data_IF_771653914934
#
_entry.id   IF_771653914934
#
_cell.length_a   1.000
_cell.length_b   1.000
_cell.length_c   1.000
_cell.angle_alpha   90.00
_cell.angle_beta   90.00
_cell.angle_gamma   90.00
#
_symmetry.space_group_name_H-M   'P 1'
#
loop_
_entity.id
_entity.type
_entity.pdbx_description
1 polymer ?
#
# COMPACT_ATOMS: atom_id res chain seq x y z
N UNK A 1 -41.35 0.36 14.93
CA UNK A 1 -41.95 1.13 14.11
C UNK A 1 -42.79 2.51 15.37
N UNK A 2 -42.80 1.93 16.34
CA UNK A 2 -43.06 3.25 16.92
C UNK A 2 -41.93 4.10 17.26
N UNK A 3 -40.69 4.14 17.25
CA UNK A 3 -39.39 5.08 18.20
C UNK A 3 -39.76 6.51 16.58
N UNK A 4 -39.82 5.57 15.24
CA UNK A 4 -40.02 6.12 14.19
C UNK A 4 -41.47 7.40 14.66
N UNK A 5 -42.25 6.81 14.76
CA UNK A 5 -43.33 7.67 15.03
C UNK A 5 -43.60 9.27 16.37
N UNK A 6 -42.78 8.33 17.24
CA UNK A 6 -42.95 9.30 18.54
C UNK A 6 -41.25 10.38 18.11
N UNK A 7 -40.43 9.93 17.70
CA UNK A 7 -39.34 10.98 16.70
C UNK A 7 -39.84 12.26 15.70
N UNK A 8 -40.85 11.52 14.77
CA UNK A 8 -41.68 12.68 14.01
C UNK A 8 -42.47 13.17 15.19
N UNK A 9 -43.60 12.70 15.79
CA UNK A 9 -44.19 13.71 16.68
C UNK A 9 -43.84 14.91 17.17
N UNK A 10 -42.16 14.17 17.78
CA UNK A 10 -41.68 15.29 18.42
C UNK A 10 -40.94 16.19 17.61
N UNK A 11 -40.52 16.40 16.59
CA UNK A 11 -39.95 17.19 15.83
C UNK A 11 -41.10 18.04 15.01
N UNK A 12 -42.34 17.76 15.27
CA UNK A 12 -43.10 18.52 14.56
C UNK A 12 -44.20 19.11 15.64
N UNK A 13 -43.70 19.19 16.65
CA UNK A 13 -44.11 20.14 17.69
C UNK A 13 -43.61 21.44 17.95
N UNK A 14 -45.00 22.55 17.86
CA UNK A 14 -44.80 23.18 17.39
C UNK A 14 -44.72 24.82 18.19
N UNK A 15 -44.69 23.93 19.05
CA UNK A 15 -44.96 24.87 20.57
C UNK A 15 -43.24 25.04 21.20
N UNK A 16 -41.84 24.82 21.12
CA UNK A 16 -40.47 24.35 21.51
C UNK A 16 -40.09 24.07 20.67
N UNK A 17 -38.84 24.55 19.70
CA UNK A 17 -37.61 24.11 19.07
C UNK A 17 -37.05 22.24 19.57
N UNK A 18 -38.08 21.33 19.54
CA UNK A 18 -37.56 20.41 19.88
C UNK A 18 -36.88 19.42 18.66
N UNK A 19 -35.72 18.96 18.58
CA UNK A 19 -35.01 17.94 17.77
C UNK A 19 -34.77 16.30 18.42
N UNK A 20 -35.60 15.34 18.37
CA UNK A 20 -35.62 13.81 18.78
C UNK A 20 -34.34 13.31 17.68
N UNK A 21 -33.52 13.16 18.02
CA UNK A 21 -32.23 12.35 17.69
C UNK A 21 -32.10 11.18 18.13
N UNK A 22 -32.29 9.80 16.66
CA UNK A 22 -32.45 8.69 17.05
C UNK A 22 -30.73 8.12 16.99
N UNK A 23 -29.53 8.12 18.04
CA UNK A 23 -28.58 8.22 18.08
C UNK A 23 -28.16 7.06 17.21
N UNK A 24 -28.95 5.93 17.32
CA UNK A 24 -28.51 4.29 16.39
C UNK A 24 -28.50 4.75 14.74
N UNK A 25 -29.49 5.73 14.30
CA UNK A 25 -29.18 5.96 13.24
C UNK A 25 -28.22 6.89 12.42
N UNK A 26 -27.80 7.97 13.62
CA UNK A 26 -26.73 9.24 13.35
C UNK A 26 -25.02 8.08 13.17
N UNK A 27 -25.19 6.94 14.40
CA UNK A 27 -24.13 6.30 14.09
C UNK A 27 -24.08 5.43 13.12
N UNK A 28 -25.07 5.01 12.45
CA UNK A 28 -25.01 3.85 11.46
C UNK A 28 -24.58 4.65 10.16
N UNK A 29 -25.62 6.27 9.72
CA UNK A 29 -24.76 7.18 8.94
C UNK A 29 -23.34 7.19 8.74
N UNK A 30 -22.78 7.83 10.21
CA UNK A 30 -21.30 7.71 10.38
C UNK A 30 -20.46 6.31 9.95
N UNK A 31 -20.77 5.44 10.12
CA UNK A 31 -20.39 4.47 9.88
C UNK A 31 -20.49 4.01 8.42
N UNK A 32 -21.94 4.12 7.81
CA UNK A 32 -21.43 4.65 6.02
C UNK A 32 -20.36 5.21 5.66
N UNK A 33 -20.49 6.27 5.94
CA UNK A 33 -19.33 7.21 5.59
C UNK A 33 -17.76 6.94 5.89
N UNK A 34 -17.58 6.31 6.78
CA UNK A 34 -16.54 5.90 7.36
C UNK A 34 -15.76 4.79 6.26
N UNK A 35 -16.59 3.85 6.47
CA UNK A 35 -16.70 2.55 5.22
C UNK A 35 -16.47 3.00 3.72
N UNK A 36 -17.40 4.40 3.11
CA UNK A 36 -16.98 4.61 1.74
C UNK A 36 -15.62 5.23 2.03
N UNK A 37 -14.87 5.79 2.73
CA UNK A 37 -13.93 6.79 3.44
C UNK A 37 -12.42 5.61 2.93
N UNK A 38 -12.83 4.39 3.92
CA UNK A 38 -11.87 3.26 3.68
C UNK A 38 -11.86 2.72 2.53
N UNK A 39 -12.83 2.38 2.12
CA UNK A 39 -13.12 1.68 0.43
C UNK A 39 -12.08 2.81 -0.38
N UNK A 40 -12.24 4.09 -0.42
CA UNK A 40 -11.81 4.73 -1.53
C UNK A 40 -9.97 4.90 -1.10
N UNK A 41 -9.62 5.07 0.17
CA UNK A 41 -8.18 4.95 0.37
C UNK A 41 -7.50 3.67 0.20
N UNK A 42 -8.51 2.50 0.25
CA UNK A 42 -8.17 0.91 -0.59
C UNK A 42 -7.80 1.18 -1.72
N UNK A 43 -9.02 1.70 -2.68
CA UNK A 43 -8.37 2.08 -3.88
C UNK A 43 -7.59 2.57 -4.51
N UNK A 44 -7.33 3.59 -3.84
CA UNK A 44 -5.95 4.75 -4.01
C UNK A 44 -4.94 3.86 -3.67
N UNK A 45 -5.10 3.36 -3.03
CA UNK A 45 -3.56 2.99 -2.50
C UNK A 45 -3.62 1.42 -3.82
N UNK A 46 -3.88 0.67 -3.96
CA UNK A 46 -3.88 -0.41 -4.94
C UNK A 46 -3.68 0.13 -6.50
N UNK A 47 -3.60 1.66 -6.19
CA UNK A 47 -3.49 2.39 -8.08
C UNK A 47 -2.08 2.89 -7.60
N UNK A 48 -1.71 3.62 -6.19
CA UNK A 48 -0.52 3.88 -5.79
C UNK A 48 0.63 2.72 -6.41
N UNK A 49 -0.03 1.32 -5.49
CA UNK A 49 0.92 -0.23 -5.50
C UNK A 49 1.45 -0.57 -6.96
N UNK A 50 0.08 -0.24 -7.72
CA UNK A 50 0.61 -0.83 -9.62
C UNK A 50 1.67 0.21 -9.80
N UNK A 51 1.06 1.53 -9.78
CA UNK A 51 2.45 2.78 -10.36
C UNK A 51 3.85 2.46 -10.14
N UNK A 52 3.47 2.30 -8.23
CA UNK A 52 5.24 2.08 -7.75
C UNK A 52 6.06 0.48 -8.62
N UNK A 53 4.75 -0.37 -8.90
CA UNK A 53 5.47 -1.66 -9.77
C UNK A 53 6.10 -1.71 -11.05
N UNK A 54 4.88 -0.76 -11.54
CA UNK A 54 5.44 -0.41 -12.74
C UNK A 54 6.79 0.57 -12.89
N UNK A 55 6.96 1.52 -12.28
CA UNK A 55 8.06 2.51 -12.03
C UNK A 55 9.20 1.72 -11.55
N UNK A 56 9.30 0.51 -10.78
CA UNK A 56 10.42 -0.55 -10.47
C UNK A 56 10.66 -1.22 -12.10
N UNK A 57 9.64 -1.49 -12.23
CA UNK A 57 10.01 -2.40 -13.83
C UNK A 57 10.90 -1.20 -14.42
N UNK A 58 10.20 -0.42 -14.90
CA UNK A 58 10.87 1.11 -15.86
C UNK A 58 12.30 1.53 -15.41
N UNK A 59 12.66 1.30 -13.93
CA UNK A 59 13.86 1.61 -13.62
C UNK A 59 14.87 0.67 -13.98
N UNK A 60 14.60 -0.57 -13.42
CA UNK A 60 15.31 -1.62 -13.78
C UNK A 60 15.17 -2.00 -15.48
N UNK A 61 14.49 -2.03 -16.06
CA UNK A 61 15.00 -2.03 -17.59
C UNK A 61 15.85 -1.06 -17.89
N UNK A 62 16.07 0.36 -17.79
CA UNK A 62 16.80 1.70 -17.46
C UNK A 62 18.16 1.37 -17.63
N UNK A 63 18.07 0.59 -15.99
CA UNK A 63 19.28 0.25 -15.16
C UNK A 63 20.32 -0.82 -15.95
N UNK A 64 20.05 -1.91 -16.46
CA UNK A 64 20.17 -2.84 -17.53
C UNK A 64 20.86 -2.88 -18.71
N UNK A 65 20.01 -1.34 -19.59
CA UNK A 65 20.54 -1.05 -20.57
C UNK A 65 22.08 -0.06 -20.41
N UNK A 66 21.65 0.49 -18.80
CA UNK A 66 23.04 1.61 -18.86
C UNK A 66 24.01 0.80 -18.46
N UNK A 67 24.41 -0.54 -18.35
CA UNK A 67 25.12 -1.18 -17.81
C UNK A 67 25.06 -2.54 -18.70
N UNK A 68 24.38 -2.55 -20.09
CA UNK A 68 24.97 -3.56 -21.21
C UNK A 68 26.38 -3.51 -21.72
N UNK A 69 27.27 -2.96 -21.25
CA UNK A 69 28.74 -3.43 -21.69
C UNK A 69 29.15 -3.99 -20.41
N UNK A 70 28.78 -4.10 -19.25
CA UNK A 70 29.10 -4.89 -17.66
C UNK A 70 28.94 -5.87 -18.06
N UNK A 71 27.52 -6.41 -18.60
CA UNK A 71 26.68 -7.77 -18.70
C UNK A 71 27.46 -8.36 -20.00
N UNK A 72 28.17 -7.52 -21.11
CA UNK A 72 28.96 -8.35 -22.08
C UNK A 72 30.19 -9.10 -21.90
N UNK A 73 30.72 -7.94 -20.76
CA UNK A 73 31.80 -8.27 -19.88
C UNK A 73 31.51 -9.89 -19.56
N UNK A 74 30.72 -9.51 -18.48
CA UNK A 74 30.74 -11.13 -17.65
C UNK A 74 29.98 -12.39 -18.73
N UNK A 75 29.81 -12.04 -19.53
CA UNK A 75 29.34 -13.18 -20.44
C UNK A 75 30.96 -13.65 -21.17
N UNK A 76 31.51 -12.67 -21.95
CA UNK A 76 33.06 -13.07 -22.25
C UNK A 76 33.51 -14.02 -20.96
N UNK A 77 33.50 -13.52 -20.03
CA UNK A 77 34.40 -14.32 -18.74
C UNK A 77 33.54 -15.68 -18.15
N UNK A 78 32.16 -16.15 -19.13
CA UNK A 78 31.87 -16.96 -19.16
C UNK A 78 30.44 -17.42 -18.32
N UNK A 79 30.12 -15.83 -17.59
CA UNK A 79 29.17 -15.67 -16.55
C UNK A 79 27.59 -16.72 -17.47
N UNK A 80 26.97 -17.40 -16.09
CA UNK A 80 25.97 -17.93 -17.18
C UNK A 80 24.19 -16.81 -16.98
N UNK A 81 23.77 -17.04 -18.16
CA UNK A 81 22.49 -16.32 -18.29
C UNK A 81 21.66 -16.20 -17.12
N UNK A 82 21.73 -17.70 -16.02
CA UNK A 82 20.74 -17.31 -15.15
C UNK A 82 21.52 -16.57 -14.04
N UNK A 83 22.98 -16.55 -13.68
CA UNK A 83 23.47 -15.28 -12.79
C UNK A 83 22.65 -14.19 -12.81
N UNK A 84 22.92 -13.52 -14.04
CA UNK A 84 22.68 -12.61 -14.58
C UNK A 84 21.00 -12.32 -14.15
N UNK A 85 20.47 -12.91 -14.26
CA UNK A 85 18.96 -13.09 -13.89
C UNK A 85 18.67 -12.86 -12.12
N UNK A 86 19.21 -13.73 -12.00
CA UNK A 86 19.61 -13.86 -10.11
C UNK A 86 20.14 -12.68 -9.90
N UNK A 87 20.53 -11.90 -10.10
CA UNK A 87 21.33 -10.60 -9.80
C UNK A 87 20.15 -9.24 -9.82
N UNK A 88 19.58 -9.67 -11.33
CA UNK A 88 18.38 -8.51 -11.26
C UNK A 88 17.29 -8.62 -10.31
N UNK A 89 16.85 -9.69 -9.98
CA UNK A 89 16.47 -10.19 -8.86
C UNK A 89 16.51 -9.97 -7.69
N UNK A 90 17.63 -10.45 -7.03
CA UNK A 90 18.32 -9.79 -5.97
C UNK A 90 18.16 -8.52 -5.97
N UNK A 91 18.39 -7.81 -6.85
CA UNK A 91 18.80 -5.65 -6.44
C UNK A 91 17.31 -5.52 -6.41
N UNK A 92 16.35 -5.98 -7.38
CA UNK A 92 14.95 -5.87 -7.28
C UNK A 92 14.41 -5.79 -5.24
N UNK A 93 14.37 -7.29 -5.04
CA UNK A 93 14.67 -7.46 -3.38
C UNK A 93 14.93 -6.79 -2.71
N UNK A 94 16.12 -6.35 -2.81
CA UNK A 94 16.62 -5.44 -1.86
C UNK A 94 16.44 -4.11 -1.69
N UNK A 95 15.83 -3.34 -2.72
CA UNK A 95 15.01 -2.30 -3.17
C UNK A 95 13.88 -2.42 -2.38
N UNK A 96 13.30 -3.13 -2.63
CA UNK A 96 11.81 -3.55 -1.99
C UNK A 96 11.55 -3.84 -0.68
N UNK A 97 12.86 -3.74 -0.11
CA UNK A 97 12.90 -4.44 1.48
C UNK A 97 13.43 -3.53 1.95
N UNK A 98 14.25 -1.82 1.64
CA UNK A 98 14.59 -1.46 2.25
C UNK A 98 13.95 0.25 1.69
N UNK A 99 12.67 -0.56 1.09
CA UNK A 99 11.24 0.64 0.78
C UNK A 99 10.54 0.27 1.60
N UNK A 100 10.41 -1.26 2.23
CA UNK A 100 9.41 -1.51 3.03
C UNK A 100 9.75 -1.17 4.20
N UNK A 101 11.24 -1.17 4.82
CA UNK A 101 11.14 -0.74 5.82
C UNK A 101 11.23 1.11 6.54
N UNK A 102 11.56 1.76 4.90
CA UNK A 102 11.73 3.09 5.51
C UNK A 102 9.70 3.86 5.53
N UNK A 103 8.98 3.13 4.69
CA UNK A 103 7.58 2.97 4.40
C UNK A 103 7.03 2.40 5.72
N UNK A 104 7.40 1.40 6.45
CA UNK A 104 6.90 1.23 7.59
C UNK A 104 7.38 2.26 8.72
N UNK A 105 8.29 2.39 8.77
CA UNK A 105 9.00 3.34 10.09
C UNK A 105 8.36 4.52 9.90
N UNK A 106 8.46 5.61 8.72
CA UNK A 106 7.55 6.91 8.26
C UNK A 106 6.15 6.23 8.83
N UNK A 107 5.81 5.70 8.17
CA UNK A 107 4.22 5.28 8.71
C UNK A 107 4.22 5.70 10.31
N UNK A 108 5.25 4.64 10.97
CA UNK A 108 5.27 4.57 12.55
C UNK A 108 5.23 5.94 13.38
N UNK A 109 5.97 7.02 12.97
CA UNK A 109 6.68 7.86 13.11
C UNK A 109 5.36 9.11 13.03
N UNK A 110 5.17 9.08 11.65
CA UNK A 110 3.98 9.38 11.62
C UNK A 110 2.43 9.35 12.76
N UNK A 111 2.22 8.28 13.35
CA UNK A 111 1.27 7.43 13.45
C UNK A 111 1.90 7.78 15.31
N UNK A 112 2.98 7.88 15.72
CA UNK A 112 3.28 8.51 16.73
C UNK A 112 3.22 9.92 17.00
N UNK A 113 3.36 10.71 15.93
CA UNK A 113 2.96 12.26 15.89
C UNK A 113 1.80 12.55 15.88
N UNK A 114 0.38 11.83 15.29
CA UNK A 114 -0.71 12.23 15.35
C UNK A 114 -1.65 11.58 16.32
N UNK A 115 -1.02 10.60 17.01
CA UNK A 115 -1.56 9.89 18.57
C UNK A 115 -1.46 11.45 19.50
N UNK A 116 -0.29 11.89 19.89
CA UNK A 116 -0.02 13.38 20.50
C UNK A 116 -0.69 13.82 20.32
N UNK A 117 -1.80 14.47 18.73
CA UNK A 117 -2.52 15.78 18.85
C UNK A 117 -3.68 15.12 18.70
N UNK A 118 -4.24 13.61 18.72
CA UNK A 118 -5.42 12.89 18.89
C UNK A 118 -5.86 12.40 19.83
N UNK A 119 -5.12 12.44 20.57
CA UNK A 119 -5.20 12.44 22.70
C UNK A 119 -5.17 13.41 22.81
N UNK A 120 -4.59 14.68 22.63
CA UNK A 120 -5.16 15.72 23.74
C UNK A 120 -6.21 17.03 23.43
N UNK A 121 -6.63 16.26 21.88
CA UNK A 121 -7.76 17.32 21.53
C UNK A 121 -9.39 16.47 21.17
N UNK A 122 -8.98 15.30 21.23
CA UNK A 122 -9.88 14.26 20.85
C UNK A 122 -10.14 12.90 21.79
N UNK A 123 -8.78 12.54 22.69
CA UNK A 123 -9.30 11.85 23.77
C UNK A 123 -9.45 10.20 22.74
N UNK A 124 -8.60 10.13 22.12
CA UNK A 124 -8.40 9.20 21.17
C UNK A 124 -7.50 8.41 21.41
N UNK A 125 -7.47 7.23 21.81
CA UNK A 125 -6.17 6.38 21.63
C UNK A 125 -6.10 5.32 20.16
N UNK A 126 -5.30 6.15 19.43
CA UNK A 126 -5.13 5.01 18.59
C UNK A 126 -4.16 3.48 18.94
N UNK A 127 -4.16 2.57 18.68
CA UNK A 127 -3.58 1.27 18.35
C UNK A 127 -2.65 1.28 17.69
N UNK A 128 -1.06 1.22 18.26
CA UNK A 128 0.41 1.48 17.55
C UNK A 128 0.10 0.21 17.32
N UNK A 129 -0.33 -1.09 16.88
CA UNK A 129 -0.28 -2.42 16.63
C UNK A 129 -0.20 -2.57 15.34
N UNK A 130 1.11 -2.02 14.63
CA UNK A 130 1.83 -1.89 13.02
C UNK A 130 1.70 -3.33 12.92
N UNK A 131 3.08 -4.19 13.32
CA UNK A 131 2.76 -5.61 12.91
C UNK A 131 1.39 -6.21 13.63
N UNK A 132 0.50 -6.10 13.17
CA UNK A 132 -0.45 -6.92 13.06
C UNK A 132 -0.67 -8.08 11.88
N UNK A 133 -0.74 -9.69 12.51
CA UNK A 133 -0.72 -10.45 11.52
C UNK A 133 -1.16 -9.57 9.95
N UNK A 134 -2.21 -9.25 9.84
CA UNK A 134 -2.91 -8.95 8.99
C UNK A 134 -1.95 -7.76 7.79
N UNK A 135 -0.87 -7.37 8.68
CA UNK A 135 -0.43 -6.47 7.85
C UNK A 135 0.99 -7.05 7.18
N UNK A 136 1.55 -7.75 7.88
CA UNK A 136 2.19 -9.09 7.39
C UNK A 136 2.40 -9.64 6.93
N UNK A 137 1.20 -10.06 6.67
CA UNK A 137 0.28 -10.77 5.10
C UNK A 137 0.50 -9.76 4.14
N UNK A 138 0.02 -8.62 4.29
CA UNK A 138 0.12 -7.82 3.27
C UNK A 138 1.28 -7.10 2.78
N UNK A 139 2.20 -7.28 3.29
CA UNK A 139 4.03 -7.09 3.43
C UNK A 139 3.90 -8.47 2.55
N UNK A 140 3.72 -9.60 2.67
CA UNK A 140 4.03 -11.00 2.41
C UNK A 140 3.91 -10.79 0.62
N UNK A 141 2.61 -10.44 0.57
CA UNK A 141 1.71 -9.78 -1.11
C UNK A 141 2.82 -8.53 -1.82
N UNK A 142 2.72 -7.38 -1.19
CA UNK A 142 3.87 -6.30 -1.97
C UNK A 142 5.00 -7.39 -2.75
N UNK A 143 5.41 -7.90 -1.42
CA UNK A 143 6.72 -8.41 -1.70
C UNK A 143 6.84 -9.90 -2.87
N UNK A 144 6.11 -10.63 -3.03
CA UNK A 144 5.36 -11.79 -3.85
C UNK A 144 5.07 -10.69 -5.72
N UNK A 145 4.49 -9.41 -5.18
CA UNK A 145 4.07 -8.91 -6.42
C UNK A 145 5.12 -8.11 -6.81
N UNK A 146 6.25 -7.65 -5.83
CA UNK A 146 7.32 -7.10 -6.50
C UNK A 146 8.48 -8.06 -7.36
N UNK A 147 8.58 -9.32 -6.86
CA UNK A 147 9.25 -10.54 -7.88
C UNK A 147 8.34 -10.62 -9.16
N UNK A 148 7.65 -11.14 -9.03
CA UNK A 148 6.39 -10.86 -10.24
C UNK A 148 6.73 -9.65 -11.17
N UNK A 149 6.65 -8.54 -10.97
CA UNK A 149 6.99 -7.15 -11.57
C UNK A 149 8.67 -7.35 -11.90
N UNK A 150 9.43 -7.68 -10.94
CA UNK A 150 10.81 -8.12 -11.09
C UNK A 150 11.14 -8.96 -12.22
N UNK A 151 10.63 -9.75 -12.61
CA UNK A 151 11.05 -11.46 -13.56
C UNK A 151 10.36 -10.64 -14.92
N UNK A 152 9.39 -9.57 -15.52
CA UNK A 152 9.60 -8.62 -16.47
C UNK A 152 11.13 -8.20 -17.20
N UNK A 153 11.82 -7.36 -16.19
CA UNK A 153 12.91 -6.73 -16.76
C UNK A 153 14.13 -8.03 -16.72
N UNK A 154 13.71 -8.75 -15.91
CA UNK A 154 14.87 -10.03 -15.32
C UNK A 154 14.93 -11.33 -16.97
N UNK A 155 13.86 -11.40 -17.20
CA UNK A 155 13.28 -11.92 -18.41
C UNK A 155 13.56 -11.42 -20.06
N UNK A 156 13.83 -10.47 -20.02
CA UNK A 156 14.15 -9.55 -20.79
C UNK A 156 15.39 -9.67 -20.98
N UNK A 157 16.41 -9.36 -19.88
CA UNK A 157 17.75 -9.63 -19.54
C UNK A 157 18.73 -10.87 -19.92
N UNK A 158 17.84 -11.61 -19.42
CA UNK A 158 18.08 -13.30 -19.71
C UNK A 158 17.81 -13.47 -21.38
N UNK A 159 17.14 -12.94 -22.13
CA UNK A 159 16.45 -13.23 -23.46
C UNK A 159 17.68 -12.61 -24.75
N UNK A 160 17.82 -11.17 -23.63
CA UNK A 160 19.15 -10.72 -24.55
C UNK A 160 20.48 -11.23 -24.83
N UNK A 161 20.40 -11.83 -23.34
CA UNK A 161 21.42 -12.74 -23.07
C UNK A 161 21.60 -14.13 -23.89
N UNK A 162 20.62 -14.77 -23.97
CA UNK A 162 20.81 -15.80 -25.08
C UNK A 162 20.69 -15.80 -27.05
N UNK A 163 20.20 -14.63 -26.78
CA UNK A 163 20.33 -14.33 -28.28
C UNK A 163 21.83 -13.99 -29.36
N UNK A 164 22.60 -13.84 -28.44
CA UNK A 164 23.91 -13.50 -28.71
C UNK A 164 24.42 -14.85 -29.29
N UNK A 165 24.16 -15.91 -29.24
CA UNK A 165 24.71 -17.38 -29.63
C UNK A 165 24.37 -17.49 -31.11
#
# INVERSE_FOLDING_TARGET
>A
MATFSVQRNINNYRSEPLTAILPGVALSELWQMMGFLENTLRLISGLILIAALLGLSAMMLASIKEREHEIQLLRVIGAPASFLFFLIELEALLVSFVSMAIGTLGLYLCLVIAQDALSADFGLHIGLNILSFSNIVFLMLVTAATIIAAAIPSFTAYKSANRGR
#
